data_IF_077473141695
#
_entry.id   IF_077473141695
#
_cell.length_a   1.000
_cell.length_b   1.000
_cell.length_c   1.000
_cell.angle_alpha   90.00
_cell.angle_beta   90.00
_cell.angle_gamma   90.00
#
_symmetry.space_group_name_H-M   'P 1'
#
loop_
_entity.id
_entity.type
_entity.pdbx_description
1 polymer ?
#
# COMPACT_ATOMS: atom_id res chain seq x y z
N UNK A 1 -26.94 6.51 5.70
CA UNK A 1 -26.71 5.52 6.05
C UNK A 1 -26.27 4.26 5.39
N UNK A 2 -27.43 3.45 4.20
CA UNK A 2 -27.30 3.00 3.49
C UNK A 2 -25.11 3.19 2.65
N UNK A 3 -25.20 4.42 2.27
CA UNK A 3 -23.99 4.52 1.43
C UNK A 3 -22.48 4.73 2.44
N UNK A 4 -22.85 5.15 3.73
CA UNK A 4 -21.94 5.11 4.96
C UNK A 4 -21.40 3.37 5.02
N UNK A 5 -22.57 2.64 5.13
CA UNK A 5 -22.25 1.08 5.03
C UNK A 5 -21.64 0.48 4.10
N UNK A 6 -21.48 0.59 2.54
CA UNK A 6 -20.89 0.19 1.44
C UNK A 6 -19.86 0.99 1.60
N UNK A 7 -19.28 2.34 1.90
CA UNK A 7 -18.23 2.79 2.20
C UNK A 7 -17.30 1.76 3.00
N UNK A 8 -17.46 1.87 4.27
CA UNK A 8 -17.29 0.71 5.35
C UNK A 8 -16.62 -0.40 4.90
N UNK A 9 -18.16 -1.07 4.51
CA UNK A 9 -17.66 -2.22 3.66
C UNK A 9 -17.05 -3.04 2.55
N UNK A 10 -16.54 -2.24 1.76
CA UNK A 10 -15.62 -1.98 0.81
C UNK A 10 -14.34 -1.80 1.22
N UNK A 11 -13.91 -0.83 2.26
CA UNK A 11 -13.10 -0.64 3.05
C UNK A 11 -12.52 -1.96 4.01
N UNK A 12 -13.01 -2.54 4.76
CA UNK A 12 -13.13 -4.20 5.47
C UNK A 12 -13.04 -4.90 4.01
N UNK A 13 -13.27 -5.13 3.20
CA UNK A 13 -12.85 -5.94 2.08
C UNK A 13 -11.61 -5.68 1.39
N UNK A 14 -11.38 -4.40 1.14
CA UNK A 14 -10.19 -4.38 0.76
C UNK A 14 -9.05 -4.51 1.55
N UNK A 15 -9.06 -4.19 2.71
CA UNK A 15 -8.44 -4.57 4.10
C UNK A 15 -8.02 -6.10 3.96
N UNK A 16 -9.10 -6.56 3.90
CA UNK A 16 -8.97 -7.96 3.98
C UNK A 16 -8.54 -8.65 2.86
N UNK A 17 -8.42 -8.44 1.89
CA UNK A 17 -8.07 -8.42 0.66
C UNK A 17 -6.81 -8.30 0.54
N UNK A 18 -5.88 -6.99 1.20
CA UNK A 18 -4.80 -6.91 1.06
C UNK A 18 -4.23 -7.51 2.46
N UNK A 19 -4.40 -7.99 3.51
CA UNK A 19 -3.94 -8.56 4.09
C UNK A 19 -3.73 -10.90 3.70
N UNK A 20 -4.59 -10.75 3.34
CA UNK A 20 -4.82 -12.13 2.58
C UNK A 20 -3.66 -12.32 1.50
N UNK A 21 -3.39 -10.88 1.06
CA UNK A 21 -2.72 -11.04 -0.81
C UNK A 21 -1.26 -10.61 -0.40
N UNK A 22 -1.06 -10.23 1.36
CA UNK A 22 0.32 -9.68 1.89
C UNK A 22 1.02 -11.29 2.25
N UNK A 23 0.07 -12.17 2.78
CA UNK A 23 0.63 -13.47 3.04
C UNK A 23 0.43 -14.81 2.22
N UNK A 24 0.05 -14.37 0.96
CA UNK A 24 0.52 -15.24 -0.09
C UNK A 24 1.92 -15.53 -0.64
N UNK A 25 2.34 -16.59 -0.92
CA UNK A 25 3.70 -16.96 -1.86
C UNK A 25 3.75 -16.21 -3.30
N UNK A 26 4.46 -15.73 -3.10
CA UNK A 26 4.62 -14.62 -4.92
C UNK A 26 4.78 -16.22 -5.68
N UNK A 27 4.56 -15.70 -7.11
CA UNK A 27 4.87 -16.49 -8.52
C UNK A 27 6.51 -16.56 -8.35
N UNK A 28 7.27 -18.06 -8.32
CA UNK A 28 8.58 -18.17 -8.61
C UNK A 28 8.95 -18.09 -9.91
N UNK A 29 9.20 -17.05 -10.61
CA UNK A 29 10.19 -16.95 -12.06
C UNK A 29 11.24 -17.93 -12.07
N UNK A 30 11.31 -18.91 -13.09
CA UNK A 30 12.19 -20.00 -13.66
C UNK A 30 12.36 -19.01 -14.37
N UNK A 31 14.06 -18.48 -14.10
CA UNK A 31 15.02 -18.00 -15.56
C UNK A 31 15.62 -18.86 -16.37
N UNK A 32 14.89 -19.05 -17.86
CA UNK A 32 15.83 -20.07 -18.96
C UNK A 32 16.90 -19.41 -18.56
N UNK A 33 18.14 -20.28 -19.10
CA UNK A 33 19.72 -20.29 -19.28
C UNK A 33 19.85 -18.99 -20.25
N UNK A 34 19.24 -18.89 -21.22
CA UNK A 34 19.81 -17.82 -22.42
C UNK A 34 18.92 -16.70 -22.10
N UNK A 35 18.45 -16.07 -20.79
CA UNK A 35 17.67 -14.73 -20.29
C UNK A 35 18.30 -14.79 -18.89
N UNK A 36 19.49 -15.36 -18.38
CA UNK A 36 20.41 -15.51 -17.46
C UNK A 36 20.84 -13.69 -17.80
N UNK A 37 21.40 -13.60 -18.89
CA UNK A 37 22.45 -12.30 -18.84
C UNK A 37 21.51 -11.10 -18.69
N UNK A 38 20.24 -10.98 -18.20
CA UNK A 38 19.79 -9.70 -18.65
C UNK A 38 19.25 -9.50 -16.96
N UNK A 39 19.68 -11.00 -16.04
CA UNK A 39 19.35 -10.12 -14.43
C UNK A 39 20.56 -10.61 -13.87
N UNK A 40 21.69 -9.96 -14.50
CA UNK A 40 22.97 -10.05 -14.30
C UNK A 40 23.22 -9.18 -12.61
N UNK A 41 22.27 -8.25 -12.53
CA UNK A 41 22.76 -7.33 -11.55
C UNK A 41 22.75 -8.89 -10.20
N UNK A 42 23.87 -8.02 -9.57
CA UNK A 42 23.89 -9.05 -7.90
C UNK A 42 22.53 -8.96 -6.89
N UNK A 43 21.95 -9.90 -6.82
CA UNK A 43 20.91 -10.16 -5.83
C UNK A 43 21.08 -9.38 -4.58
N UNK A 44 20.29 -9.04 -4.30
CA UNK A 44 20.67 -7.74 -3.34
C UNK A 44 19.91 -8.09 -1.98
N UNK A 45 20.90 -9.03 -0.90
CA UNK A 45 20.55 -9.51 -0.04
C UNK A 45 20.11 -9.26 1.06
N UNK A 46 19.58 -8.03 1.22
CA UNK A 46 18.89 -7.16 2.34
C UNK A 46 18.96 -6.12 1.88
N UNK A 47 17.29 -5.66 2.07
CA UNK A 47 16.78 -5.14 1.61
C UNK A 47 17.31 -3.30 2.28
N UNK A 48 17.62 -2.20 1.74
CA UNK A 48 18.24 -1.19 2.58
C UNK A 48 16.76 -0.38 3.40
N UNK A 49 15.67 -0.41 2.93
CA UNK A 49 15.00 -0.22 3.58
C UNK A 49 13.68 -1.43 4.05
N UNK A 50 13.89 -1.55 5.37
CA UNK A 50 12.70 -2.93 6.20
C UNK A 50 11.53 -2.40 5.62
N UNK A 51 10.75 -3.54 4.77
CA UNK A 51 9.15 -3.57 5.25
C UNK A 51 8.35 -2.85 6.66
N UNK A 52 8.51 -2.82 7.56
CA UNK A 52 8.06 -2.15 8.62
C UNK A 52 8.20 -0.81 8.78
N UNK A 53 9.31 0.05 7.71
CA UNK A 53 9.38 0.84 7.79
C UNK A 53 9.03 1.87 6.82
N UNK A 54 8.62 0.66 5.81
CA UNK A 54 7.89 1.41 4.76
C UNK A 54 6.38 1.64 4.79
N UNK A 55 6.14 0.75 5.53
CA UNK A 55 4.44 0.60 5.86
C UNK A 55 4.45 2.18 6.21
N UNK A 56 5.22 2.07 7.69
CA UNK A 56 5.46 3.51 8.46
C UNK A 56 5.46 4.80 8.37
N UNK A 57 6.52 5.26 6.53
CA UNK A 57 6.56 6.09 5.49
C UNK A 57 5.12 6.46 5.29
N UNK A 58 4.92 5.19 4.73
CA UNK A 58 3.18 5.04 4.00
C UNK A 58 2.18 5.41 4.74
N UNK A 59 2.06 5.37 5.82
CA UNK A 59 1.32 5.75 6.62
C UNK A 59 1.33 6.85 7.79
N UNK A 60 2.56 7.43 7.94
CA UNK A 60 2.81 8.89 8.64
C UNK A 60 3.40 10.11 7.80
N UNK A 61 3.72 9.81 6.41
CA UNK A 61 3.49 11.16 5.39
C UNK A 61 2.25 11.40 4.90
N UNK A 62 1.13 10.74 4.89
CA UNK A 62 0.05 11.61 4.33
C UNK A 62 -0.83 12.08 5.48
N UNK A 63 -0.71 11.35 7.06
CA UNK A 63 -1.17 12.10 8.03
C UNK A 63 -0.61 13.65 8.59
N UNK A 64 1.14 13.27 8.72
CA UNK A 64 1.67 14.59 8.10
C UNK A 64 1.35 15.86 7.63
N UNK A 65 1.09 15.68 6.27
CA UNK A 65 0.60 16.16 5.29
C UNK A 65 -0.91 16.89 5.52
N UNK A 66 -1.60 15.63 6.27
CA UNK A 66 -3.29 16.43 6.78
C UNK A 66 -2.94 17.43 7.72
N UNK A 67 -2.43 17.03 8.84
CA UNK A 67 -1.64 18.29 10.13
C UNK A 67 -0.88 19.23 9.47
N UNK A 68 -0.10 19.28 8.55
CA UNK A 68 0.63 20.74 8.22
C UNK A 68 -0.92 21.58 7.39
N UNK A 69 -1.38 21.00 7.16
CA UNK A 69 -2.31 21.84 5.92
C UNK A 69 -3.46 22.19 6.94
N UNK A 70 -3.79 21.54 8.13
CA UNK A 70 -4.67 22.04 9.06
C UNK A 70 -4.64 22.83 9.73
N UNK A 71 -3.05 23.03 10.18
CA UNK A 71 -2.37 23.93 10.82
C UNK A 71 -2.22 25.54 10.08
N UNK A 72 -1.87 25.31 8.93
CA UNK A 72 -1.76 26.44 7.72
C UNK A 72 -2.95 26.88 7.56
N UNK A 73 -4.17 25.97 7.38
CA UNK A 73 -5.64 26.33 6.60
C UNK A 73 -6.38 26.72 7.41
N UNK A 74 -6.23 26.41 8.71
CA UNK A 74 -7.41 26.23 9.99
C UNK A 74 -8.59 25.68 9.25
N UNK A 75 -8.36 24.59 8.49
CA UNK A 75 -9.48 23.44 8.00
C UNK A 75 -10.16 23.26 8.77
N UNK A 76 -11.36 22.95 8.84
CA UNK A 76 -12.77 22.86 9.25
C UNK A 76 -12.92 20.65 9.60
N UNK A 77 -13.55 20.57 10.66
CA UNK A 77 -13.76 19.41 10.76
C UNK A 77 -14.26 18.06 10.46
N UNK A 78 -14.90 18.53 9.11
CA UNK A 78 -15.55 18.17 8.18
C UNK A 78 -14.42 17.73 6.74
N UNK A 79 -13.37 19.25 6.21
CA UNK A 79 -12.67 18.11 5.62
C UNK A 79 -11.33 17.52 5.84
N UNK A 80 -10.97 17.77 7.16
CA UNK A 80 -10.21 17.23 7.85
C UNK A 80 -10.74 15.06 7.78
N UNK A 81 -12.02 15.19 8.04
CA UNK A 81 -12.55 14.14 7.98
C UNK A 81 -12.87 13.50 6.93
N UNK A 82 -13.05 13.97 5.75
CA UNK A 82 -13.08 13.50 3.99
C UNK A 82 -11.39 13.01 3.86
N UNK A 83 -10.57 14.20 4.11
CA UNK A 83 -9.31 13.64 4.20
C UNK A 83 -8.87 11.76 4.82
N UNK A 84 -9.51 11.83 5.94
CA UNK A 84 -9.02 10.92 6.41
C UNK A 84 -9.36 9.46 5.85
N UNK A 85 -10.64 10.09 5.16
CA UNK A 85 -11.46 8.86 4.49
C UNK A 85 -11.19 8.40 3.19
N UNK A 86 -10.63 9.74 2.47
CA UNK A 86 -9.74 9.34 1.16
C UNK A 86 -8.20 8.66 1.13
N UNK A 87 -7.64 9.44 2.28
CA UNK A 87 -6.29 8.49 2.79
C UNK A 87 -6.24 6.98 3.25
N UNK A 88 -7.40 6.40 3.98
CA UNK A 88 -7.46 4.94 4.10
C UNK A 88 -8.28 4.37 3.10
N UNK A 89 -9.23 4.66 2.14
CA UNK A 89 -9.24 4.08 0.87
C UNK A 89 -8.38 4.05 -0.09
N UNK A 90 -7.60 5.20 -0.18
CA UNK A 90 -6.22 4.82 -1.15
C UNK A 90 -4.76 4.23 -0.84
N UNK A 91 -4.79 4.18 0.71
CA UNK A 91 -3.75 3.43 1.42
C UNK A 91 -4.15 1.91 0.92
N UNK A 92 -5.68 1.41 1.22
CA UNK A 92 -6.05 -0.41 1.05
C UNK A 92 -6.09 -0.18 -0.46
N UNK A 93 -6.27 0.36 -1.52
CA UNK A 93 -6.39 0.17 -2.81
C UNK A 93 -5.36 0.11 -3.16
N UNK A 94 -3.99 1.08 -3.02
CA UNK A 94 -2.94 0.92 -2.97
C UNK A 94 -2.07 -0.24 -2.73
N UNK A 95 -2.09 -0.53 -1.62
CA UNK A 95 -1.53 -2.26 -0.63
C UNK A 95 -2.16 -3.54 -2.03
N UNK A 96 -3.51 -3.17 -1.73
CA UNK A 96 -3.74 -4.39 -2.90
C UNK A 96 -3.20 -4.72 -4.50
N UNK A 97 -3.01 -3.07 -4.97
CA UNK A 97 -2.73 -3.07 -6.06
C UNK A 97 -0.92 -3.82 -5.88
N UNK A 98 -0.29 -3.34 -5.41
CA UNK A 98 1.00 -3.41 -4.98
C UNK A 98 1.36 -5.20 -4.40
N UNK A 99 0.48 -5.27 -4.09
CA UNK A 99 0.50 -7.22 -3.38
C UNK A 99 0.25 -8.01 -4.41
N UNK A 100 -0.76 -7.56 -5.54
CA UNK A 100 -0.94 -7.91 -6.59
C UNK A 100 0.13 -8.04 -7.30
N UNK A 101 0.85 -6.53 -7.63
CA UNK A 101 1.81 -7.16 -8.90
C UNK A 101 3.37 -7.84 -8.06
N UNK A 102 3.35 -7.56 -6.57
CA UNK A 102 4.45 -8.47 -6.05
C UNK A 102 4.00 -9.64 -6.29
N UNK A 103 3.25 -10.45 -6.22
CA UNK A 103 2.27 -11.86 -6.32
C UNK A 103 2.30 -12.43 -8.12
N UNK A 104 1.89 -11.46 -8.89
CA UNK A 104 1.99 -11.79 -10.11
C UNK A 104 3.51 -11.89 -11.01
N UNK A 105 4.28 -10.77 -10.72
CA UNK A 105 5.88 -10.36 -10.93
C UNK A 105 6.98 -11.69 -10.42
N UNK A 106 6.32 -11.91 -8.91
CA UNK A 106 7.17 -12.99 -8.44
C UNK A 106 8.47 -12.07 -7.55
N UNK A 107 9.06 -12.41 -6.74
CA UNK A 107 10.00 -11.75 -6.13
C UNK A 107 11.56 -12.67 -6.38
#
# INVERSE_FOLDING_TARGET
MRELAIEIGIRILLFGVFVFTEFLDPFQRVIQPEEIWLYKNPLVQSDNIPTRLMFAISFLTPLAVIFVVKIIRRTDKTEIKEAFLAVSLALALNGVCTNTIKLIVGR
#
